data_IF_291861975630
#
_entry.id   IF_291861975630
#
_cell.length_a   1.000
_cell.length_b   1.000
_cell.length_c   1.000
_cell.angle_alpha   90.00
_cell.angle_beta   90.00
_cell.angle_gamma   90.00
#
_symmetry.space_group_name_H-M   'P 1'
#
loop_
_entity.id
_entity.type
_entity.pdbx_description
1 polymer ?
#
# COMPACT_ATOMS: atom_id res chain seq x y z
N UNK A 1 16.46 0.65 51.91
CA UNK A 1 15.08 1.25 50.91
C UNK A 1 15.72 1.98 50.00
N UNK A 2 16.01 0.99 48.20
CA UNK A 2 16.18 2.29 47.92
C UNK A 2 14.86 3.16 47.21
N UNK A 3 15.08 4.88 47.02
CA UNK A 3 13.88 5.27 46.88
C UNK A 3 13.48 5.31 45.60
N UNK A 4 11.97 4.86 45.79
CA UNK A 4 11.20 4.36 44.54
C UNK A 4 11.01 5.50 43.31
N UNK A 5 11.87 6.64 43.58
CA UNK A 5 11.53 7.64 42.57
C UNK A 5 13.12 7.15 41.47
N UNK A 6 14.14 6.87 41.69
CA UNK A 6 14.74 6.52 40.64
C UNK A 6 14.39 5.45 39.55
N UNK A 7 13.51 4.55 40.08
CA UNK A 7 12.84 3.52 39.29
C UNK A 7 12.33 4.09 37.67
N UNK A 8 11.11 4.68 38.20
CA UNK A 8 9.91 5.53 37.47
C UNK A 8 10.80 6.19 36.26
N UNK A 9 11.60 6.72 36.73
CA UNK A 9 12.40 7.75 35.73
C UNK A 9 13.15 7.41 34.47
N UNK A 10 13.58 5.89 34.81
CA UNK A 10 14.59 4.69 33.97
C UNK A 10 13.50 4.38 33.19
N UNK A 11 12.15 3.50 33.59
CA UNK A 11 11.55 3.29 33.15
C UNK A 11 10.71 4.15 31.92
N UNK A 12 10.28 5.28 32.01
CA UNK A 12 9.94 6.12 31.17
C UNK A 12 10.61 6.48 29.93
N UNK A 13 12.27 6.58 30.01
CA UNK A 13 12.72 6.74 29.50
C UNK A 13 12.94 6.04 28.79
N UNK A 14 12.84 4.49 28.50
CA UNK A 14 13.17 3.50 28.22
C UNK A 14 11.85 3.44 26.94
N UNK A 15 10.71 3.52 27.76
CA UNK A 15 9.61 3.55 26.89
C UNK A 15 9.53 4.40 25.57
N UNK A 16 10.03 5.93 25.67
CA UNK A 16 10.35 6.74 24.37
C UNK A 16 11.18 6.39 23.63
N UNK A 17 12.43 5.45 24.06
CA UNK A 17 13.05 4.64 22.98
C UNK A 17 12.97 3.70 21.89
N UNK A 18 11.44 3.12 22.70
CA UNK A 18 11.01 1.93 21.64
C UNK A 18 9.92 2.76 20.95
N UNK A 19 9.24 3.93 21.35
CA UNK A 19 8.27 4.36 20.20
C UNK A 19 9.19 4.61 18.80
N UNK A 20 10.11 5.46 19.20
CA UNK A 20 10.90 5.86 18.29
C UNK A 20 11.79 4.85 17.06
N UNK A 21 11.96 4.09 17.65
CA UNK A 21 12.94 2.72 17.25
C UNK A 21 11.62 1.81 16.50
N UNK A 22 10.22 1.84 17.03
CA UNK A 22 8.75 1.27 16.26
C UNK A 22 9.14 2.10 15.20
N UNK A 23 8.88 3.35 15.27
CA UNK A 23 8.50 4.26 14.08
C UNK A 23 9.34 3.90 12.94
N UNK A 24 10.79 3.65 12.99
CA UNK A 24 11.74 3.51 11.87
C UNK A 24 11.73 2.41 11.75
N UNK A 25 11.37 1.57 12.35
CA UNK A 25 11.09 -0.06 12.02
C UNK A 25 9.91 -0.66 11.08
N UNK A 26 8.53 0.35 11.35
CA UNK A 26 7.34 0.17 10.81
C UNK A 26 7.58 0.86 9.41
N UNK A 27 8.19 2.44 9.16
CA UNK A 27 8.31 2.62 7.60
C UNK A 27 9.11 1.80 7.14
N UNK A 28 10.17 1.06 7.38
CA UNK A 28 11.24 0.00 6.55
C UNK A 28 9.97 -1.40 6.14
N UNK A 29 9.56 -1.74 7.17
CA UNK A 29 8.73 -2.51 7.01
C UNK A 29 7.47 -2.56 6.24
N UNK A 30 7.07 -1.51 6.57
CA UNK A 30 5.83 -0.71 5.51
C UNK A 30 6.39 -0.61 3.90
N UNK A 31 7.45 0.11 3.54
CA UNK A 31 8.30 0.48 2.38
C UNK A 31 8.54 -1.30 1.74
N UNK A 32 9.28 -2.40 2.51
CA UNK A 32 9.36 -3.66 2.21
C UNK A 32 7.63 -4.36 1.95
N UNK A 33 6.48 -4.22 2.58
CA UNK A 33 4.99 -4.85 2.49
C UNK A 33 4.70 -4.09 0.93
N UNK A 34 4.76 -3.02 1.08
CA UNK A 34 4.59 -2.20 -0.77
C UNK A 34 5.16 -2.96 -1.76
N UNK A 35 6.49 -2.86 -1.95
CA UNK A 35 7.42 -3.45 -2.86
C UNK A 35 6.77 -5.40 -2.92
N UNK A 36 6.46 -5.83 -1.98
CA UNK A 36 6.50 -7.14 -2.34
C UNK A 36 4.54 -7.32 -2.52
N UNK A 37 3.89 -6.76 -2.90
CA UNK A 37 2.25 -6.84 -2.90
C UNK A 37 2.16 -8.10 -3.93
N UNK A 38 1.91 -8.97 -3.59
CA UNK A 38 1.77 -10.22 -4.27
C UNK A 38 0.41 -10.58 -4.16
N UNK A 39 -0.23 -10.83 -5.12
CA UNK A 39 -1.83 -11.62 -5.05
C UNK A 39 -1.94 -12.51 -6.04
N UNK A 40 -2.80 -13.58 -6.06
CA UNK A 40 -2.60 -14.55 -6.80
C UNK A 40 -4.50 -14.69 -7.68
N UNK A 41 -3.81 -14.45 -9.12
CA UNK A 41 -5.78 -14.36 -9.82
C UNK A 41 -6.14 -15.99 -10.13
N UNK A 42 -7.38 -16.27 -10.15
CA UNK A 42 -7.73 -17.95 -10.56
C UNK A 42 -8.93 -17.96 -11.62
N UNK A 43 -8.74 -18.17 -12.79
CA UNK A 43 -9.43 -17.99 -14.36
C UNK A 43 -10.58 -19.40 -13.68
N UNK A 44 -10.49 -20.38 -12.77
CA UNK A 44 -11.38 -21.30 -12.94
C UNK A 44 -11.29 -22.06 -11.69
N UNK A 45 -12.45 -22.39 -11.24
CA UNK A 45 -12.92 -22.16 -9.58
C UNK A 45 -12.59 -24.04 -9.52
N UNK A 46 -12.42 -24.66 -10.82
CA UNK A 46 -12.08 -26.33 -10.64
C UNK A 46 -10.66 -26.77 -10.63
N UNK A 47 -9.51 -26.09 -11.65
CA UNK A 47 -8.26 -26.71 -11.61
C UNK A 47 -7.09 -25.96 -10.69
N UNK A 48 -7.58 -24.81 -9.63
CA UNK A 48 -6.85 -23.84 -9.30
C UNK A 48 -5.78 -23.18 -10.14
N UNK A 49 -6.17 -23.08 -11.00
CA UNK A 49 -4.58 -23.04 -12.42
C UNK A 49 -4.40 -21.26 -11.83
N UNK A 50 -3.45 -20.95 -11.07
CA UNK A 50 -3.46 -19.82 -10.33
C UNK A 50 -2.53 -18.86 -11.56
N UNK A 51 -2.41 -17.54 -11.51
CA UNK A 51 -1.26 -17.18 -11.95
C UNK A 51 -1.45 -16.04 -10.58
N UNK A 52 0.18 -15.71 -9.94
CA UNK A 52 0.67 -14.45 -8.95
C UNK A 52 0.79 -13.29 -10.05
N UNK A 53 -0.01 -11.93 -9.20
CA UNK A 53 0.65 -10.88 -9.68
C UNK A 53 1.20 -10.26 -8.96
N UNK A 54 2.25 -9.43 -9.75
CA UNK A 54 2.88 -8.75 -8.56
C UNK A 54 3.38 -7.43 -8.42
N UNK A 55 3.20 -6.61 -8.04
CA UNK A 55 4.09 -5.46 -8.31
C UNK A 55 5.00 -4.96 -8.22
N UNK A 56 6.30 -4.41 -8.97
CA UNK A 56 7.83 -4.34 -9.56
C UNK A 56 8.13 -5.41 -10.40
N UNK A 57 7.27 -6.44 -10.68
CA UNK A 57 7.85 -7.72 -11.41
C UNK A 57 8.10 -7.52 -13.09
N UNK A 58 9.00 -8.27 -13.29
CA UNK A 58 8.94 -8.17 -15.00
C UNK A 58 7.98 -8.52 -15.77
N UNK A 59 7.39 -8.97 -15.27
CA UNK A 59 6.20 -10.11 -15.76
C UNK A 59 6.66 -11.58 -16.79
N UNK A 60 5.65 -11.47 -17.67
CA UNK A 60 6.38 -12.24 -18.91
C UNK A 60 6.03 -13.35 -18.56
N UNK A 61 6.71 -14.98 -19.02
CA UNK A 61 6.43 -15.94 -18.77
C UNK A 61 5.93 -16.82 -20.16
N UNK A 62 5.16 -17.75 -20.15
CA UNK A 62 4.59 -18.80 -21.19
C UNK A 62 3.05 -18.16 -21.01
N UNK A 63 1.87 -17.97 -22.08
CA UNK A 63 0.87 -17.61 -22.42
C UNK A 63 -0.11 -18.97 -21.88
N UNK A 64 -0.89 -18.60 -21.25
CA UNK A 64 -1.83 -19.85 -20.59
C UNK A 64 -2.91 -19.73 -21.38
N UNK A 65 -3.83 -21.01 -21.49
CA UNK A 65 -5.38 -20.49 -22.23
C UNK A 65 -6.28 -21.20 -20.80
N UNK A 66 -7.29 -20.19 -21.08
CA UNK A 66 -8.08 -20.56 -20.21
C UNK A 66 -8.97 -21.85 -20.46
N UNK A 67 -8.92 -23.39 -19.72
CA UNK A 67 -9.58 -24.20 -20.25
C UNK A 67 -11.26 -24.11 -20.13
N UNK A 68 -11.53 -25.11 -22.09
CA UNK A 68 -12.58 -24.48 -22.45
C UNK A 68 -13.97 -25.27 -21.75
N UNK A 69 -13.64 -25.19 -20.55
CA UNK A 69 -15.12 -26.00 -20.06
C UNK A 69 -15.95 -25.40 -19.20
N UNK A 70 -17.45 -25.85 -19.13
CA UNK A 70 -18.01 -24.88 -18.36
C UNK A 70 -17.68 -24.44 -16.32
N UNK A 71 -16.86 -24.92 -16.29
CA UNK A 71 -16.30 -24.30 -14.64
C UNK A 71 -15.29 -23.14 -14.60
N UNK A 72 -14.79 -22.78 -16.62
CA UNK A 72 -13.59 -21.83 -16.60
C UNK A 72 -14.66 -20.23 -16.95
N UNK A 73 -15.89 -20.15 -16.57
CA UNK A 73 -16.98 -18.80 -17.07
C UNK A 73 -16.77 -18.10 -18.14
N UNK A 74 -17.26 -16.97 -18.06
CA UNK A 74 -17.57 -16.27 -19.17
C UNK A 74 -16.30 -16.31 -20.25
N UNK A 75 -15.19 -16.62 -20.24
CA UNK A 75 -13.87 -16.21 -20.87
C UNK A 75 -12.94 -17.26 -20.96
N UNK A 76 -13.97 -18.83 -21.28
CA UNK A 76 -13.55 -20.00 -21.89
C UNK A 76 -12.46 -19.84 -23.02
N UNK A 77 -11.32 -20.20 -23.00
CA UNK A 77 -10.89 -20.37 -24.30
C UNK A 77 -9.71 -19.46 -24.94
N UNK A 78 -9.78 -18.12 -23.52
CA UNK A 78 -8.77 -17.11 -23.90
C UNK A 78 -7.58 -17.45 -23.59
N UNK A 79 -6.37 -16.57 -23.88
CA UNK A 79 -5.38 -16.38 -23.71
C UNK A 79 -5.27 -15.45 -22.28
N UNK A 80 -4.30 -16.07 -21.10
CA UNK A 80 -3.42 -15.22 -20.30
C UNK A 80 -1.93 -15.30 -19.78
N UNK A 81 -1.58 -13.96 -19.48
CA UNK A 81 -0.12 -14.01 -19.00
C UNK A 81 0.79 -13.79 -20.25
N UNK A 82 2.13 -13.42 -19.94
CA UNK A 82 2.61 -13.66 -21.03
C UNK A 82 3.23 -12.26 -21.69
N UNK A 83 2.48 -11.05 -20.99
CA UNK A 83 2.68 -9.66 -21.02
C UNK A 83 3.64 -9.47 -20.42
N UNK A 84 4.84 -8.78 -20.67
CA UNK A 84 5.74 -7.96 -19.55
C UNK A 84 5.80 -6.52 -19.73
N UNK A 85 6.44 -6.19 -18.61
CA UNK A 85 6.44 -4.51 -18.23
C UNK A 85 7.11 -4.01 -19.38
N UNK A 86 7.62 -4.04 -20.45
CA UNK A 86 8.21 -3.15 -21.60
C UNK A 86 7.19 -3.27 -22.47
N UNK A 87 6.07 -3.79 -22.64
CA UNK A 87 5.07 -3.68 -23.38
C UNK A 87 3.72 -3.36 -22.51
N UNK A 88 3.65 -2.83 -21.38
CA UNK A 88 2.70 -2.71 -20.47
C UNK A 88 1.98 -1.19 -21.07
N UNK A 89 2.91 -0.36 -21.46
CA UNK A 89 2.48 1.29 -22.20
C UNK A 89 1.33 0.83 -23.12
N UNK A 90 -0.07 1.28 -23.36
CA UNK A 90 -1.05 1.64 -24.09
C UNK A 90 -0.60 2.83 -24.77
N UNK A 91 -1.69 3.37 -25.41
CA UNK A 91 -1.86 4.74 -25.85
C UNK A 91 -2.99 5.18 -25.52
N UNK A 92 -3.78 6.38 -25.55
CA UNK A 92 -4.93 7.04 -25.85
C UNK A 92 -5.88 6.27 -26.16
N UNK A 93 -6.25 5.34 -27.35
CA UNK A 93 -6.77 4.59 -27.49
C UNK A 93 -7.18 3.62 -26.64
N UNK A 94 -9.03 2.98 -27.07
CA UNK A 94 -9.18 2.33 -25.86
C UNK A 94 -8.69 0.69 -26.74
N UNK A 95 -8.26 -0.21 -26.20
CA UNK A 95 -7.57 -1.36 -27.21
C UNK A 95 -6.48 -1.76 -27.27
N UNK A 96 -5.62 -0.28 -26.83
CA UNK A 96 -4.30 -0.30 -27.00
C UNK A 96 -3.56 -1.40 -26.24
N UNK A 97 -1.91 -1.05 -25.98
CA UNK A 97 -1.19 -1.99 -24.68
C UNK A 97 -1.16 -3.06 -25.03
N UNK A 98 -1.58 -3.94 -26.22
CA UNK A 98 -1.64 -5.46 -26.35
C UNK A 98 -0.44 -6.26 -27.05
N UNK A 99 0.43 -6.77 -26.19
CA UNK A 99 1.89 -7.33 -26.92
C UNK A 99 1.09 -8.72 -27.97
N UNK A 100 -0.06 -8.95 -27.82
CA UNK A 100 -0.47 -9.95 -28.64
C UNK A 100 -2.21 -9.97 -28.79
N UNK A 101 -2.30 -10.86 -29.81
CA UNK A 101 -3.75 -11.38 -29.50
C UNK A 101 -4.59 -9.66 -30.11
N UNK A 102 -4.51 -8.99 -30.77
CA UNK A 102 -4.51 -7.71 -31.07
C UNK A 102 -5.36 -7.25 -32.44
N UNK A 103 -5.13 -8.31 -33.41
CA UNK A 103 -5.36 -8.00 -34.73
C UNK A 103 -6.44 -7.28 -35.08
N UNK A 104 -7.11 -6.79 -34.65
CA UNK A 104 -8.42 -5.85 -34.88
C UNK A 104 -8.27 -4.55 -33.70
N UNK A 105 -7.75 -3.61 -34.37
CA UNK A 105 -8.30 -2.09 -33.21
C UNK A 105 -9.22 -1.58 -32.76
N UNK A 106 -10.37 -2.43 -33.40
CA UNK A 106 -11.37 -1.85 -33.18
C UNK A 106 -12.45 -2.63 -32.07
N UNK A 107 -11.78 -3.52 -31.20
CA UNK A 107 -12.34 -4.21 -30.47
C UNK A 107 -11.76 -4.59 -29.26
N UNK A 108 -11.78 -4.90 -28.12
CA UNK A 108 -11.45 -5.66 -27.07
C UNK A 108 -12.20 -6.75 -27.05
N UNK A 109 -12.67 -7.15 -27.95
CA UNK A 109 -13.78 -8.41 -27.57
C UNK A 109 -13.31 -9.39 -28.60
N UNK A 110 -13.53 -10.98 -27.34
CA UNK A 110 -12.46 -11.96 -27.51
C UNK A 110 -11.20 -12.00 -27.88
N UNK A 111 -10.25 -10.58 -27.17
CA UNK A 111 -8.75 -10.37 -26.99
C UNK A 111 -8.28 -11.45 -25.39
N UNK A 112 -6.70 -11.71 -25.63
CA UNK A 112 -6.21 -12.44 -24.33
C UNK A 112 -6.31 -11.63 -23.32
N UNK A 113 -5.38 -11.73 -22.10
CA UNK A 113 -5.34 -11.21 -21.02
C UNK A 113 -4.01 -11.16 -20.44
N UNK A 114 -3.09 -10.01 -21.27
CA UNK A 114 -1.55 -10.17 -21.41
C UNK A 114 -1.13 -10.75 -19.76
N UNK A 115 -1.56 -9.12 -19.24
CA UNK A 115 -1.39 -8.61 -17.72
C UNK A 115 -1.89 -9.92 -16.57
N UNK A 116 -2.91 -10.88 -16.83
CA UNK A 116 -3.84 -11.05 -15.81
C UNK A 116 -5.26 -10.65 -15.73
N UNK A 117 -5.45 -9.56 -16.20
CA UNK A 117 -6.78 -8.84 -15.87
C UNK A 117 -7.23 -8.87 -17.13
N UNK A 118 -8.32 -8.46 -17.06
CA UNK A 118 -9.65 -8.02 -17.80
C UNK A 118 -9.74 -6.14 -18.39
N UNK A 119 -9.49 -5.71 -19.52
CA UNK A 119 -10.01 -4.27 -20.14
C UNK A 119 -11.05 -3.68 -19.50
N UNK A 120 -10.56 -2.45 -19.05
CA UNK A 120 -12.22 -1.47 -18.21
C UNK A 120 -12.65 -1.69 -19.07
N UNK A 121 -14.29 -1.79 -18.59
CA UNK A 121 -15.59 -1.82 -19.50
C UNK A 121 -16.13 0.00 -19.39
N UNK A 122 -15.84 0.46 -20.31
CA UNK A 122 -17.15 1.84 -20.59
C UNK A 122 -18.42 1.56 -20.88
N UNK A 123 -18.82 0.78 -20.70
CA UNK A 123 -20.65 0.70 -20.96
C UNK A 123 -20.45 -0.70 -22.28
N UNK A 124 -21.66 -1.06 -22.15
CA UNK A 124 -22.29 -2.35 -22.75
C UNK A 124 -22.14 -2.75 -24.45
N UNK A 125 -21.66 -1.34 -24.78
CA UNK A 125 -21.01 -0.88 -26.52
C UNK A 125 -20.43 -0.09 -26.69
N UNK A 126 -19.65 -0.18 -25.96
CA UNK A 126 -18.37 0.39 -26.37
C UNK A 126 -16.95 -0.19 -26.91
N UNK A 127 -16.89 -0.42 -27.84
CA UNK A 127 -15.87 -1.02 -28.43
C UNK A 127 -15.31 -2.56 -28.21
N UNK A 128 -16.25 -3.35 -27.94
CA UNK A 128 -16.29 -4.91 -27.25
C UNK A 128 -16.61 -4.80 -25.86
N UNK A 129 -15.85 -3.50 -24.70
CA UNK A 129 -15.77 -3.35 -23.75
C UNK A 129 -17.19 -4.28 -22.51
N UNK A 130 -18.41 -4.04 -23.62
CA UNK A 130 -19.59 -4.78 -22.98
C UNK A 130 -19.55 -6.67 -22.71
N UNK A 131 -18.09 -7.15 -23.21
CA UNK A 131 -17.80 -8.24 -22.40
C UNK A 131 -17.41 -8.42 -21.14
N UNK A 132 -16.94 -7.23 -20.73
CA UNK A 132 -16.25 -7.00 -19.25
C UNK A 132 -17.51 -5.98 -18.63
N UNK A 133 -18.66 -5.74 -18.85
CA UNK A 133 -19.33 -4.77 -18.12
C UNK A 133 -20.06 -5.48 -17.07
N UNK A 134 -20.00 -5.26 -16.19
CA UNK A 134 -21.06 -5.66 -15.14
C UNK A 134 -22.29 -5.19 -14.78
N UNK A 135 -23.35 -5.22 -15.31
CA UNK A 135 -25.06 -4.84 -15.13
C UNK A 135 -25.14 -4.50 -13.72
N UNK A 136 -25.64 -3.29 -12.85
CA UNK A 136 -26.32 -4.02 -11.37
C UNK A 136 -28.19 -4.60 -11.76
N UNK A 137 -28.57 -4.42 -13.19
CA UNK A 137 -29.61 -4.64 -13.36
C UNK A 137 -30.53 -5.86 -13.81
N UNK A 138 -30.91 -6.82 -12.37
CA UNK A 138 -31.72 -7.85 -13.19
C UNK A 138 -32.58 -7.82 -12.57
N UNK A 139 -33.73 -7.82 -14.10
CA UNK A 139 -34.77 -7.67 -14.21
C UNK A 139 -35.19 -9.64 -14.91
N UNK A 140 -34.05 -10.63 -14.97
CA UNK A 140 -33.85 -11.56 -15.13
C UNK A 140 -33.03 -12.51 -15.03
N UNK A 141 -33.23 -12.83 -13.49
CA UNK A 141 -32.40 -14.13 -12.61
C UNK A 141 -31.06 -14.74 -13.35
N UNK A 142 -30.32 -13.79 -14.61
CA UNK A 142 -29.51 -14.83 -15.22
C UNK A 142 -28.30 -13.86 -15.14
N UNK A 143 -27.69 -12.49 -15.24
CA UNK A 143 -27.09 -11.82 -15.41
C UNK A 143 -25.63 -12.37 -14.17
N UNK A 144 -24.80 -12.73 -14.99
CA UNK A 144 -23.81 -12.70 -13.73
C UNK A 144 -23.15 -11.68 -13.49
N UNK A 145 -22.85 -11.57 -12.27
CA UNK A 145 -21.91 -10.39 -11.98
C UNK A 145 -20.60 -10.29 -11.81
N UNK A 146 -20.17 -9.78 -12.83
CA UNK A 146 -18.62 -9.71 -13.25
C UNK A 146 -17.24 -9.34 -12.13
N UNK A 147 -17.95 -8.45 -11.59
CA UNK A 147 -17.01 -7.32 -10.23
C UNK A 147 -16.52 -8.44 -9.52
N UNK A 148 -17.38 -9.28 -9.32
CA UNK A 148 -17.01 -11.13 -8.28
C UNK A 148 -16.04 -11.75 -9.12
N UNK A 149 -16.21 -11.58 -10.61
CA UNK A 149 -15.22 -12.64 -10.75
C UNK A 149 -14.12 -12.15 -11.98
N UNK A 150 -14.07 -10.44 -11.18
CA UNK A 150 -13.22 -9.79 -12.17
C UNK A 150 -11.71 -9.99 -11.28
N UNK A 151 -10.93 -10.49 -12.01
CA UNK A 151 -9.40 -10.54 -11.23
C UNK A 151 -8.99 -9.24 -10.52
N UNK A 152 -8.83 -9.04 -9.36
CA UNK A 152 -8.47 -7.67 -8.75
C UNK A 152 -9.62 -7.13 -7.94
N UNK A 153 -11.11 -7.65 -8.09
CA UNK A 153 -11.90 -6.95 -7.61
C UNK A 153 -12.79 -6.34 -8.32
N UNK A 154 -13.66 -5.70 -8.06
CA UNK A 154 -14.30 -4.62 -8.97
C UNK A 154 -14.17 -3.40 -9.21
N UNK A 155 -14.34 -2.51 -10.22
CA UNK A 155 -13.81 -1.43 -11.15
C UNK A 155 -13.77 -0.71 -10.38
N UNK A 156 -12.84 0.31 -9.95
CA UNK A 156 -12.96 1.95 -8.67
C UNK A 156 -12.34 3.01 -9.66
N UNK A 157 -12.31 3.96 -9.35
CA UNK A 157 -11.76 5.10 -9.38
C UNK A 157 -11.26 6.01 -8.22
N UNK A 158 -9.95 6.20 -8.58
CA UNK A 158 -9.65 7.25 -7.52
C UNK A 158 -8.77 8.77 -8.01
N UNK A 159 -9.00 10.01 -7.45
CA UNK A 159 -8.63 10.52 -7.67
C UNK A 159 -7.03 10.93 -7.68
N UNK A 160 -6.08 11.66 -8.07
CA UNK A 160 -4.50 11.76 -7.97
C UNK A 160 -4.60 13.47 -7.70
N UNK A 161 -4.91 13.66 -6.66
CA UNK A 161 -4.19 15.12 -7.04
C UNK A 161 -2.63 15.39 -5.97
N UNK A 162 -2.02 16.17 -6.44
CA UNK A 162 -0.51 17.03 -6.20
C UNK A 162 -0.53 16.94 -4.60
N UNK A 163 0.22 16.93 -3.79
CA UNK A 163 0.83 17.69 -2.78
C UNK A 163 1.76 18.41 -3.31
N UNK A 164 1.02 20.05 -3.11
CA UNK A 164 1.66 21.05 -3.61
C UNK A 164 2.58 21.68 -3.17
N UNK A 165 3.24 21.38 -1.88
CA UNK A 165 4.17 21.18 -0.86
C UNK A 165 5.70 20.31 -1.35
N UNK A 166 5.03 19.81 -2.31
CA UNK A 166 5.98 18.92 -2.29
C UNK A 166 6.71 18.87 -4.24
N UNK A 167 5.29 19.97 -5.03
CA UNK A 167 4.93 19.72 -6.23
C UNK A 167 5.65 21.66 -6.87
N UNK A 168 6.68 21.80 -6.92
CA UNK A 168 6.94 23.56 -6.98
C UNK A 168 6.32 23.48 -8.78
N UNK A 169 5.66 24.41 -9.29
CA UNK A 169 4.90 24.97 -10.52
C UNK A 169 3.80 24.22 -11.15
N UNK A 170 3.62 22.76 -9.99
CA UNK A 170 2.23 22.22 -10.50
C UNK A 170 1.00 22.17 -9.81
N UNK A 171 -0.03 22.77 -10.51
CA UNK A 171 -1.35 23.71 -10.29
C UNK A 171 -2.19 22.51 -9.52
N UNK A 172 -2.56 23.58 -8.03
CA UNK A 172 -3.48 22.32 -7.41
C UNK A 172 -4.32 21.63 -8.18
N UNK A 173 -5.24 21.89 -9.30
CA UNK A 173 -6.74 22.07 -10.12
C UNK A 173 -6.12 20.68 -10.75
N UNK A 174 -4.70 20.47 -10.50
CA UNK A 174 -4.37 19.44 -11.81
C UNK A 174 -4.51 18.11 -11.11
N UNK A 175 -5.59 17.82 -11.41
CA UNK A 175 -6.22 16.07 -10.79
C UNK A 175 -6.48 15.62 -11.88
N UNK A 176 -5.64 14.44 -11.35
CA UNK A 176 -5.99 13.02 -12.57
C UNK A 176 -6.84 12.01 -11.88
N UNK A 177 -7.55 11.04 -12.39
CA UNK A 177 -7.94 9.85 -12.19
C UNK A 177 -7.53 8.61 -12.50
N UNK A 178 -7.11 7.91 -11.52
CA UNK A 178 -6.45 6.34 -12.03
C UNK A 178 -8.35 5.26 -12.08
N UNK A 179 -8.10 4.48 -12.95
CA UNK A 179 -9.40 3.55 -13.68
C UNK A 179 -8.73 1.94 -13.68
N UNK A 180 -9.14 1.17 -12.62
CA UNK A 180 -8.75 -0.38 -12.80
C UNK A 180 -9.41 -1.32 -11.68
N UNK A 181 -8.64 -2.43 -11.53
CA UNK A 181 -9.56 -3.46 -10.38
C UNK A 181 -8.92 -2.63 -9.26
N UNK A 182 -9.65 -2.82 -8.08
CA UNK A 182 -9.74 -2.38 -6.74
C UNK A 182 -8.37 -2.81 -6.37
N UNK A 183 -7.70 -3.78 -6.04
CA UNK A 183 -6.50 -4.09 -5.32
C UNK A 183 -5.30 -3.81 -6.27
N UNK A 184 -5.84 -3.23 -7.64
CA UNK A 184 -4.49 -2.26 -8.20
C UNK A 184 -4.54 -1.04 -8.25
N UNK A 185 -5.71 -0.10 -7.77
CA UNK A 185 -5.93 0.76 -7.21
C UNK A 185 -5.34 1.08 -5.97
N UNK A 186 -5.84 0.38 -5.13
CA UNK A 186 -4.86 0.79 -3.38
C UNK A 186 -3.72 0.37 -3.74
N UNK A 187 -2.88 -0.53 -3.90
CA UNK A 187 -1.59 -0.18 -4.33
C UNK A 187 -1.33 0.85 -4.89
N UNK A 188 -1.91 1.19 -6.03
CA UNK A 188 -0.94 1.95 -6.94
C UNK A 188 -1.07 3.35 -5.62
N UNK A 189 -2.48 3.64 -5.22
CA UNK A 189 -2.25 4.93 -4.66
C UNK A 189 -0.96 4.66 -3.24
N UNK A 190 -0.80 3.63 -2.93
CA UNK A 190 0.15 3.89 -1.96
C UNK A 190 1.49 4.03 -2.60
N UNK A 191 1.64 3.38 -3.65
CA UNK A 191 3.20 3.64 -4.44
C UNK A 191 3.05 5.18 -5.09
N UNK A 192 2.50 5.89 -5.54
CA UNK A 192 2.04 7.31 -5.98
C UNK A 192 2.27 8.04 -4.59
N UNK A 193 1.83 7.63 -3.61
CA UNK A 193 1.65 8.96 -2.71
C UNK A 193 3.66 8.88 -1.89
N UNK A 194 4.10 7.78 -1.67
CA UNK A 194 5.42 7.73 -1.56
C UNK A 194 6.33 8.05 -2.93
N UNK A 195 6.32 7.69 -3.97
CA UNK A 195 6.92 8.05 -5.47
C UNK A 195 6.95 9.57 -5.90
N UNK A 196 5.45 9.88 -5.55
CA UNK A 196 4.64 11.23 -6.70
C UNK A 196 4.54 11.71 -5.50
N UNK A 197 4.51 11.87 -4.26
CA UNK A 197 3.55 12.83 -2.98
C UNK A 197 2.57 12.87 -3.51
N UNK A 198 1.92 11.78 -4.15
CA UNK A 198 0.44 12.37 -4.77
C UNK A 198 -0.82 12.39 -3.24
N UNK A 199 -1.85 12.95 -2.76
CA UNK A 199 -2.66 12.83 -1.89
C UNK A 199 -3.28 11.75 -1.85
N UNK A 200 -3.41 11.27 -0.67
CA UNK A 200 -4.28 10.05 -0.68
C UNK A 200 -5.93 9.99 -0.26
N UNK A 201 -6.35 9.24 -1.23
CA UNK A 201 -7.97 9.48 -1.60
C UNK A 201 -8.39 8.39 -1.70
N UNK A 202 -9.89 8.34 -1.40
CA UNK A 202 -10.63 7.26 -1.27
C UNK A 202 -11.09 6.38 -2.63
N UNK A 203 -11.17 5.10 -2.76
CA UNK A 203 -11.50 4.51 -3.93
C UNK A 203 -13.27 4.81 -4.28
N UNK A 204 -13.90 4.86 -5.00
CA UNK A 204 -14.76 5.01 -5.22
C UNK A 204 -15.46 4.03 -6.90
N UNK A 205 -16.28 3.70 -6.34
CA UNK A 205 -17.20 2.62 -7.49
C UNK A 205 -17.08 3.11 -9.06
N UNK A 206 -16.56 2.87 -9.85
CA UNK A 206 -16.76 3.19 -11.47
C UNK A 206 -18.16 2.70 -12.02
N UNK A 207 -18.58 3.35 -12.38
CA UNK A 207 -19.94 3.36 -13.26
C UNK A 207 -19.98 3.84 -14.56
N UNK A 208 -19.81 3.24 -15.55
CA UNK A 208 -20.05 3.67 -16.91
C UNK A 208 -21.01 4.38 -17.93
N UNK A 209 -22.19 3.79 -16.55
CA UNK A 209 -23.27 4.26 -16.82
C UNK A 209 -23.83 5.45 -16.70
N UNK A 210 -23.14 5.77 -15.85
CA UNK A 210 -23.67 7.90 -15.19
C UNK A 210 -22.86 8.81 -15.98
N UNK A 211 -22.46 8.30 -17.16
CA UNK A 211 -21.12 9.17 -17.60
C UNK A 211 -21.99 10.36 -18.06
N UNK A 212 -23.12 10.68 -18.18
CA UNK A 212 -24.35 11.74 -18.06
C UNK A 212 -23.94 13.23 -17.10
N UNK A 213 -22.96 12.69 -16.00
CA UNK A 213 -23.21 13.77 -15.40
C UNK A 213 -21.41 14.57 -14.60
N UNK A 214 -20.75 14.25 -15.73
CA UNK A 214 -19.33 14.85 -15.40
C UNK A 214 -18.66 14.16 -14.36
N UNK A 215 -19.48 13.58 -13.44
CA UNK A 215 -18.35 12.75 -12.24
C UNK A 215 -17.80 11.28 -12.36
N UNK A 216 -17.77 10.68 -13.63
CA UNK A 216 -17.23 9.67 -14.02
C UNK A 216 -16.32 9.75 -15.04
N UNK A 217 -14.81 9.55 -15.28
CA UNK A 217 -13.76 9.59 -16.11
C UNK A 217 -15.04 8.53 -17.77
N UNK A 218 -14.63 9.48 -18.43
CA UNK A 218 -15.01 9.06 -20.14
C UNK A 218 -13.89 8.53 -20.46
N UNK A 219 -13.86 7.53 -21.31
CA UNK A 219 -13.31 7.39 -22.82
C UNK A 219 -12.46 8.13 -23.42
N UNK A 220 -12.48 8.76 -23.57
CA UNK A 220 -12.14 10.46 -24.64
C UNK A 220 -11.29 11.64 -23.04
N UNK A 221 -11.56 11.20 -21.50
CA UNK A 221 -10.86 11.62 -20.91
C UNK A 221 -9.27 10.97 -20.35
N UNK A 222 -9.20 9.62 -20.96
CA UNK A 222 -8.41 9.11 -21.10
C UNK A 222 -6.42 9.47 -21.61
N UNK A 223 -5.98 9.95 -20.78
CA UNK A 223 -4.62 10.55 -21.03
C UNK A 223 -3.62 8.93 -21.68
N UNK A 224 -3.36 7.74 -20.76
CA UNK A 224 -3.15 6.99 -21.09
C UNK A 224 -3.69 5.30 -20.74
N UNK A 225 -3.71 4.05 -21.19
CA UNK A 225 -3.96 3.00 -21.01
C UNK A 225 -2.87 2.34 -20.54
N UNK A 226 -3.21 1.66 -19.64
CA UNK A 226 -1.70 0.18 -19.47
C UNK A 226 -2.51 -0.88 -19.16
N UNK A 227 -1.43 -1.91 -19.24
CA UNK A 227 -1.49 -2.99 -19.02
C UNK A 227 -2.64 -3.91 -20.36
N UNK A 228 -3.07 -3.61 -21.68
CA UNK A 228 -4.00 -3.88 -22.22
C UNK A 228 -5.37 -3.27 -22.00
N UNK A 229 -5.52 -1.88 -21.60
CA UNK A 229 -6.55 -1.38 -21.46
C UNK A 229 -7.54 -2.11 -20.09
N UNK A 230 -6.65 -2.83 -19.19
CA UNK A 230 -6.97 -2.65 -18.15
C UNK A 230 -6.95 -1.81 -16.78
N UNK A 231 -6.41 -0.93 -17.11
CA UNK A 231 -5.49 0.01 -16.09
C UNK A 231 -5.83 1.59 -16.88
N UNK A 232 -5.85 2.53 -16.47
CA UNK A 232 -6.22 3.91 -17.22
C UNK A 232 -5.70 5.15 -16.03
N UNK A 233 -5.25 6.24 -16.73
CA UNK A 233 -5.32 7.38 -16.34
C UNK A 233 -5.91 8.48 -16.64
N UNK A 234 -7.07 9.05 -16.33
CA UNK A 234 -7.68 10.13 -17.07
C UNK A 234 -7.41 11.17 -16.45
N UNK A 235 -8.06 12.82 -17.54
CA UNK A 235 -8.29 13.51 -16.92
C UNK A 235 -9.27 14.45 -17.38
N UNK A 236 -9.98 15.04 -16.38
CA UNK A 236 -11.52 15.60 -16.78
C UNK A 236 -11.35 16.95 -17.74
N UNK A 237 -9.83 17.59 -17.73
CA UNK A 237 -9.54 18.44 -18.74
C UNK A 237 -9.38 18.22 -19.62
N UNK A 238 -9.10 16.88 -20.55
CA UNK A 238 -8.92 16.16 -21.67
C UNK A 238 -10.05 15.53 -22.16
N UNK A 239 -10.03 16.08 -23.85
CA UNK A 239 -11.06 15.48 -24.59
C UNK A 239 -10.46 15.23 -25.68
N UNK A 240 -10.26 13.62 -26.33
CA UNK A 240 -9.88 13.15 -27.25
C UNK A 240 -11.31 12.15 -28.50
N UNK A 241 -11.07 13.56 -29.27
CA UNK A 241 -12.12 13.08 -30.39
C UNK A 241 -12.16 11.57 -30.83
N UNK A 242 -10.88 10.99 -30.90
CA UNK A 242 -10.84 9.90 -31.10
C UNK A 242 -11.18 8.75 -30.42
N UNK A 243 -11.25 9.13 -29.32
CA UNK A 243 -11.92 8.05 -28.26
C UNK A 243 -13.72 8.03 -28.25
N UNK A 244 -14.26 8.94 -29.65
CA UNK A 244 -15.87 9.03 -29.35
C UNK A 244 -15.89 8.22 -30.78
N UNK A 245 -15.41 7.15 -31.60
CA UNK A 245 -15.50 6.17 -32.59
C UNK A 245 -15.01 7.32 -33.73
N UNK A 246 -13.82 7.13 -34.37
CA UNK A 246 -13.73 7.30 -35.55
C UNK A 246 -14.45 6.47 -36.41
N UNK A 247 -15.28 7.25 -37.31
CA UNK A 247 -16.06 6.95 -38.79
C UNK A 247 -15.45 5.50 -39.45
N UNK A 248 -13.72 5.80 -39.57
CA UNK A 248 -12.99 4.95 -40.72
C UNK A 248 -11.76 4.66 -39.47
N UNK A 249 -11.93 3.10 -38.27
CA UNK A 249 -10.86 3.24 -37.15
C UNK A 249 -9.58 2.73 -38.57
N UNK A 250 -8.78 3.32 -38.39
CA UNK A 250 -7.38 2.93 -38.70
C UNK A 250 -6.91 2.24 -37.54
N UNK A 251 -6.00 0.76 -38.74
CA UNK A 251 -6.23 -0.20 -37.96
C UNK A 251 -4.99 0.34 -36.80
N UNK A 252 -4.48 1.60 -36.64
CA UNK A 252 -3.41 2.28 -35.59
C UNK A 252 -4.04 2.77 -34.49
N UNK A 253 -3.75 2.14 -33.43
CA UNK A 253 -4.50 2.56 -32.12
C UNK A 253 -2.68 4.03 -31.45
N UNK A 254 -2.90 4.42 -32.13
CA UNK A 254 -1.16 5.13 -31.99
C UNK A 254 -1.16 6.66 -30.95
N UNK A 255 -0.59 7.35 -30.61
CA UNK A 255 -0.84 8.28 -29.93
C UNK A 255 -0.76 9.44 -31.29
N UNK A 256 -0.78 9.15 -32.27
CA UNK A 256 -0.28 10.38 -33.89
C UNK A 256 -2.30 10.19 -33.84
N UNK A 257 -2.53 9.27 -33.74
CA UNK A 257 -4.39 9.27 -33.62
C UNK A 257 -5.31 9.59 -33.02
N UNK A 258 -4.83 10.59 -31.77
CA UNK A 258 -5.37 10.54 -30.60
C UNK A 258 -5.22 12.55 -30.60
N UNK A 259 -6.13 13.20 -30.09
CA UNK A 259 -6.50 14.70 -29.54
C UNK A 259 -4.90 14.97 -28.50
N UNK A 260 -4.03 15.91 -29.18
CA UNK A 260 -2.74 16.71 -28.61
C UNK A 260 -3.11 16.65 -27.13
N UNK A 261 -2.24 16.44 -26.12
CA UNK A 261 -2.61 16.83 -24.22
C UNK A 261 -2.62 18.12 -24.52
N UNK A 262 -3.19 18.65 -23.50
CA UNK A 262 -3.53 20.24 -23.16
C UNK A 262 -2.48 20.46 -22.79
N UNK A 263 -2.02 22.15 -23.14
CA UNK A 263 -0.35 22.56 -22.79
C UNK A 263 -0.50 22.30 -21.66
N UNK A 264 -1.29 23.04 -20.58
CA UNK A 264 -1.14 22.25 -18.88
C UNK A 264 -0.62 21.44 -18.61
N UNK A 265 -0.73 20.63 -19.25
CA UNK A 265 -0.42 19.07 -18.46
C UNK A 265 0.49 18.08 -19.63
N UNK A 266 0.68 18.63 -20.65
CA UNK A 266 2.12 17.94 -21.38
C UNK A 266 3.02 17.91 -21.21
N UNK A 267 3.51 18.80 -19.88
CA UNK A 267 5.09 19.19 -19.55
C UNK A 267 4.81 19.02 -18.55
N UNK A 268 3.43 18.05 -17.38
CA UNK A 268 3.80 18.05 -15.82
C UNK A 268 4.71 17.18 -15.58
N UNK A 269 5.44 17.36 -14.79
CA UNK A 269 6.19 16.80 -13.68
C UNK A 269 5.78 15.75 -12.86
N UNK A 270 4.52 16.04 -12.54
CA UNK A 270 3.85 15.51 -11.55
C UNK A 270 3.31 14.10 -12.19
N UNK A 271 2.87 14.41 -13.91
CA UNK A 271 2.22 13.52 -14.78
C UNK A 271 3.06 12.52 -15.21
N UNK A 272 4.35 12.82 -15.44
CA UNK A 272 5.36 12.25 -15.79
C UNK A 272 5.79 11.40 -14.76
N UNK A 273 5.94 11.71 -13.28
CA UNK A 273 5.72 10.89 -12.11
C UNK A 273 4.76 9.85 -12.37
N UNK A 274 3.45 10.22 -12.46
CA UNK A 274 2.38 8.96 -12.19
C UNK A 274 2.68 8.17 -12.77
N UNK A 275 2.86 8.31 -14.19
CA UNK A 275 3.06 7.71 -15.61
C UNK A 275 4.33 6.63 -15.38
N UNK A 276 5.28 7.10 -14.74
CA UNK A 276 6.56 6.09 -14.83
C UNK A 276 6.21 5.36 -13.83
N UNK A 277 5.90 5.82 -12.55
CA UNK A 277 5.35 4.92 -11.45
C UNK A 277 4.28 3.35 -11.65
N UNK A 278 3.43 3.97 -12.34
CA UNK A 278 2.49 3.13 -12.98
C UNK A 278 3.45 2.07 -13.43
N UNK A 279 4.29 2.23 -14.96
CA UNK A 279 4.55 1.50 -15.74
C UNK A 279 5.74 0.50 -14.95
N UNK A 280 6.12 1.04 -13.45
CA UNK A 280 7.16 0.43 -13.20
C UNK A 280 6.87 -0.37 -12.15
N UNK A 281 5.16 0.03 -11.45
CA UNK A 281 4.91 -0.68 -9.98
C UNK A 281 3.71 -1.30 -10.33
N UNK A 282 3.08 -0.98 -11.91
CA UNK A 282 1.19 -1.66 -11.87
C UNK A 282 1.74 -2.91 -11.50
N UNK A 283 0.80 -4.14 -11.15
CA UNK A 283 0.56 -5.54 -11.01
C UNK A 283 0.12 -5.96 -12.23
N UNK A 284 1.04 -6.88 -12.55
CA UNK A 284 1.19 -7.50 -13.78
C UNK A 284 1.42 -9.25 -13.54
N UNK A 285 0.52 -10.04 -14.44
CA UNK A 285 1.06 -11.38 -14.07
C UNK A 285 2.83 -11.46 -14.34
N UNK A 286 3.04 -12.28 -13.21
CA UNK A 286 4.30 -12.93 -12.83
C UNK A 286 4.73 -13.75 -14.49
N UNK A 287 5.89 -14.32 -14.74
CA UNK A 287 6.75 -15.20 -15.38
C UNK A 287 6.40 -16.38 -14.50
N UNK A 288 5.74 -17.62 -14.88
CA UNK A 288 5.66 -18.52 -14.12
C UNK A 288 6.87 -18.48 -13.61
N UNK A 289 7.26 -18.83 -12.05
CA UNK A 289 8.14 -18.62 -11.19
C UNK A 289 8.76 -20.17 -11.32
N UNK A 290 9.95 -20.14 -12.22
CA UNK A 290 10.64 -21.40 -12.05
C UNK A 290 10.88 -22.32 -11.17
N UNK A 291 11.23 -20.45 -9.94
CA UNK A 291 11.60 -21.11 -8.35
C UNK A 291 10.92 -20.54 -7.59
N UNK A 292 9.69 -20.40 -7.27
CA UNK A 292 9.34 -21.09 -6.24
C UNK A 292 10.34 -22.07 -6.20
N UNK A 293 11.15 -22.19 -5.39
CA UNK A 293 11.97 -23.37 -4.93
C UNK A 293 10.94 -23.34 -3.65
N UNK A 294 9.04 -23.94 -3.54
CA UNK A 294 9.48 -24.10 -2.00
C UNK A 294 10.31 -24.41 -1.04
N UNK A 295 10.42 -24.33 -0.01
CA UNK A 295 11.16 -24.30 0.77
C UNK A 295 11.04 -26.07 1.19
N UNK A 296 12.48 -26.58 0.62
CA UNK A 296 12.14 -27.70 0.09
C UNK A 296 11.95 -28.47 1.71
N UNK A 297 10.85 -29.80 1.66
CA UNK A 297 10.27 -30.49 3.16
C UNK A 297 11.34 -30.71 3.59
N UNK A 298 12.45 -30.61 3.34
CA UNK A 298 13.64 -31.03 4.10
C UNK A 298 14.32 -29.43 5.29
N UNK A 299 14.22 -28.53 4.88
CA UNK A 299 14.55 -26.99 5.33
C UNK A 299 13.06 -26.57 6.30
N UNK A 300 11.77 -26.75 5.85
CA UNK A 300 10.94 -27.12 6.60
C UNK A 300 11.02 -27.56 8.11
N UNK A 301 11.14 -28.79 7.85
CA UNK A 301 12.12 -30.20 8.78
C UNK A 301 13.02 -29.24 9.85
N UNK A 302 13.77 -28.72 8.91
CA UNK A 302 15.32 -28.37 9.48
C UNK A 302 14.74 -27.24 10.31
N UNK A 303 13.81 -26.23 9.92
CA UNK A 303 13.61 -25.39 11.13
C UNK A 303 12.70 -25.71 12.33
N UNK A 304 11.37 -26.56 11.81
CA UNK A 304 10.84 -26.98 13.29
C UNK A 304 12.11 -27.75 14.07
N UNK A 305 12.68 -28.80 13.36
CA UNK A 305 13.75 -29.64 14.30
C UNK A 305 14.71 -28.38 15.04
N UNK A 306 15.25 -27.31 14.48
CA UNK A 306 15.98 -26.53 14.96
C UNK A 306 15.43 -25.57 16.27
N UNK A 307 14.65 -25.05 16.03
CA UNK A 307 13.37 -24.23 16.52
C UNK A 307 13.69 -25.11 18.42
N UNK A 308 13.02 -26.69 18.19
CA UNK A 308 13.04 -27.24 19.21
C UNK A 308 14.21 -27.27 20.16
N UNK A 309 15.94 -28.05 19.30
CA UNK A 309 16.89 -27.96 19.57
C UNK A 309 17.19 -26.57 20.66
N UNK A 310 17.08 -25.42 19.60
CA UNK A 310 17.12 -23.87 20.44
C UNK A 310 16.39 -24.01 21.76
N UNK A 311 14.97 -24.05 21.59
CA UNK A 311 14.25 -23.92 23.00
C UNK A 311 14.91 -24.24 23.92
N UNK A 312 15.24 -26.20 23.84
CA UNK A 312 15.69 -26.99 24.84
C UNK A 312 17.33 -26.37 25.44
N UNK A 313 18.30 -25.91 24.90
CA UNK A 313 19.63 -25.01 24.66
C UNK A 313 19.09 -23.82 25.92
N UNK A 314 18.07 -23.22 25.38
CA UNK A 314 17.72 -21.86 26.32
C UNK A 314 16.88 -22.43 27.59
N UNK A 315 16.53 -23.16 27.02
CA UNK A 315 15.45 -23.90 28.69
C UNK A 315 16.97 -23.99 29.66
N UNK A 316 17.65 -25.26 29.02
CA UNK A 316 19.10 -25.37 29.76
C UNK A 316 19.77 -24.83 30.65
N UNK A 317 20.06 -23.66 29.63
CA UNK A 317 21.03 -22.56 30.05
C UNK A 317 20.02 -21.89 30.99
N UNK A 318 18.96 -21.24 31.36
CA UNK A 318 18.29 -20.59 31.99
C UNK A 318 17.64 -21.57 33.13
N UNK A 319 18.23 -22.92 33.68
CA UNK A 319 17.69 -24.14 34.34
C UNK A 319 19.26 -23.31 35.31
N UNK A 320 20.30 -23.60 34.47
CA UNK A 320 22.11 -23.42 35.48
C UNK A 320 22.05 -22.28 35.62
N UNK A 321 21.94 -21.06 34.86
CA UNK A 321 21.89 -19.97 35.79
C UNK A 321 20.98 -19.91 36.66
N UNK A 322 19.89 -20.53 36.75
CA UNK A 322 18.67 -20.44 38.06
C UNK A 322 19.78 -20.64 38.88
N UNK A 323 20.21 -22.37 39.16
CA UNK A 323 21.18 -23.01 40.16
C UNK A 323 21.81 -21.94 40.35
N UNK A 324 22.83 -21.48 39.88
CA UNK A 324 24.61 -20.62 40.31
C UNK A 324 23.71 -19.50 40.42
N UNK A 325 22.66 -18.28 40.71
CA UNK A 325 22.33 -17.81 41.44
C UNK A 325 21.56 -17.77 42.29
N UNK A 326 20.91 -19.10 42.73
CA UNK A 326 20.34 -19.80 43.69
C UNK A 326 21.87 -20.26 44.69
N UNK A 327 22.57 -20.96 44.68
CA UNK A 327 23.75 -20.98 45.62
C UNK A 327 24.35 -19.12 45.69
N UNK A 328 24.69 -18.63 44.89
CA UNK A 328 24.66 -17.32 44.86
C UNK A 328 24.34 -16.19 46.03
N UNK A 329 23.09 -16.44 45.85
CA UNK A 329 21.95 -16.00 47.42
C UNK A 329 22.37 -16.88 48.30
N UNK A 330 22.59 -18.06 48.64
CA UNK A 330 22.71 -18.61 49.54
C UNK A 330 24.11 -18.31 50.47
N UNK A 331 25.35 -17.91 50.00
CA UNK A 331 26.41 -17.60 49.95
C UNK A 331 26.55 -16.24 50.20
N UNK A 332 25.68 -15.72 50.10
CA UNK A 332 25.43 -14.39 50.05
C UNK A 332 24.58 -14.00 52.03
N UNK A 333 24.08 -15.06 52.54
CA UNK A 333 23.20 -15.18 53.68
C UNK A 333 23.84 -15.35 54.91
N UNK A 334 25.24 -15.72 54.25
CA UNK A 334 25.79 -15.78 55.42
C UNK A 334 26.70 -14.99 56.12
N UNK A 335 27.07 -13.77 54.62
CA UNK A 335 28.09 -12.38 54.57
C UNK A 335 27.69 -11.33 55.11
N UNK A 336 26.47 -11.43 55.68
CA UNK A 336 25.59 -9.88 56.32
C UNK A 336 25.76 -10.04 57.68
N UNK A 337 26.82 -8.93 58.46
CA UNK A 337 26.83 -9.27 60.01
C UNK A 337 25.83 -8.58 60.11
N UNK A 338 25.11 -9.30 61.26
CA UNK A 338 24.08 -8.45 61.35
C UNK A 338 24.62 -7.19 62.10
N UNK A 339 24.06 -6.40 61.05
CA UNK A 339 24.10 -4.58 62.09
C UNK A 339 23.21 -4.45 62.98
N UNK A 340 23.95 -4.54 64.72
CA UNK A 340 23.39 -4.49 65.88
C UNK A 340 22.02 -3.32 65.37
N UNK A 341 21.04 -3.81 66.43
CA UNK A 341 19.51 -2.99 65.64
C UNK A 341 19.93 -1.38 66.85
N UNK A 342 21.09 -1.50 67.92
CA UNK A 342 21.20 -0.41 68.32
C UNK A 342 21.76 0.81 67.44
N UNK A 343 22.45 0.24 66.34
CA UNK A 343 23.27 1.05 65.09
C UNK A 343 21.74 2.07 64.50
N UNK A 344 20.96 0.83 64.27
CA UNK A 344 20.18 1.19 62.89
C UNK A 344 19.08 2.24 63.87
N UNK A 345 18.68 2.25 64.47
CA UNK A 345 18.08 3.28 65.95
C UNK A 345 18.53 4.79 66.01
N UNK A 346 20.09 4.48 65.74
CA UNK A 346 21.14 5.71 66.24
C UNK A 346 20.71 6.44 64.75
N UNK A 347 20.80 5.62 63.88
CA UNK A 347 20.86 6.54 62.17
C UNK A 347 19.18 6.65 62.07
N UNK A 348 18.74 6.56 62.45
CA UNK A 348 17.06 6.83 62.34
C UNK A 348 16.47 8.14 63.36
N UNK A 349 17.61 7.96 64.48
CA UNK A 349 17.30 9.11 65.30
C UNK A 349 18.13 10.63 64.81
N UNK A 350 18.97 10.16 64.12
CA UNK A 350 19.72 11.23 63.69
C UNK A 350 19.31 11.83 62.11
N UNK A 351 18.48 10.84 61.43
CA UNK A 351 17.85 11.63 59.71
C UNK A 351 16.49 12.40 60.63
N UNK A 352 15.77 11.20 61.86
CA UNK A 352 14.89 12.49 62.51
C UNK A 352 14.93 13.29 62.84
N UNK A 353 16.16 14.11 63.51
CA UNK A 353 16.54 15.26 63.53
C UNK A 353 17.11 15.83 62.49
N UNK A 354 17.95 15.71 61.62
CA UNK A 354 18.20 16.82 60.43
C UNK A 354 17.03 16.89 59.82
N UNK A 355 15.69 16.47 59.39
CA UNK A 355 14.56 16.45 58.95
C UNK A 355 13.75 17.83 59.97
N UNK A 356 14.02 17.83 61.03
CA UNK A 356 13.17 18.39 62.07
C UNK A 356 14.25 20.13 61.98
N UNK A 357 15.43 19.91 61.76
CA UNK A 357 15.67 21.43 61.53
C UNK A 357 15.88 21.79 60.40
N UNK A 358 15.73 21.46 59.23
CA UNK A 358 15.37 22.12 58.19
C UNK A 358 13.66 22.70 57.86
N UNK A 359 12.81 22.11 58.11
CA UNK A 359 11.77 22.28 58.32
C UNK A 359 11.28 23.86 59.08
N UNK A 360 11.76 24.11 59.88
CA UNK A 360 11.98 25.38 60.57
C UNK A 360 12.11 26.63 59.89
N UNK A 361 13.33 26.46 59.15
CA UNK A 361 13.47 27.56 58.12
C UNK A 361 12.82 28.06 57.13
N UNK A 362 11.63 27.46 56.26
CA UNK A 362 11.25 27.29 55.13
C UNK A 362 9.81 28.43 55.43
N UNK A 363 9.49 28.34 56.70
CA UNK A 363 8.31 29.70 57.06
C UNK A 363 8.30 31.26 56.86
N UNK A 364 9.65 31.53 57.08
CA UNK A 364 10.10 32.84 56.92
C UNK A 364 10.30 33.20 55.41
N UNK A 365 10.12 32.69 54.15
CA UNK A 365 10.45 33.48 52.87
C UNK A 365 9.66 32.95 52.04
N UNK A 366 8.48 33.23 52.67
CA UNK A 366 6.99 32.97 51.41
C UNK A 366 5.98 34.00 51.69
N UNK A 367 6.65 35.09 51.92
CA UNK A 367 5.53 36.28 51.81
C UNK A 367 5.89 37.22 51.31
N UNK A 368 6.38 37.34 49.97
CA UNK A 368 6.61 38.36 48.97
C UNK A 368 7.14 38.57 47.75
N UNK A 369 6.18 37.08 47.27
CA UNK A 369 6.46 37.06 45.85
C UNK A 369 4.83 37.03 44.98
N UNK A 370 3.64 38.38 45.57
CA UNK A 370 2.65 37.73 44.84
C UNK A 370 2.64 39.88 44.49
N UNK A 371 3.46 40.51 43.83
CA UNK A 371 2.50 41.50 43.37
C UNK A 371 3.67 41.38 41.98
N UNK A 372 3.62 41.06 40.63
CA UNK A 372 3.82 41.58 39.30
C UNK A 372 3.31 40.38 38.12
N UNK A 373 2.28 40.70 37.67
CA UNK A 373 1.98 40.63 35.98
C UNK A 373 0.97 41.21 35.67
N UNK A 374 0.59 42.42 35.30
CA UNK A 374 -0.47 42.48 34.93
C UNK A 374 0.07 43.49 33.66
N UNK A 375 0.23 43.50 32.45
CA UNK A 375 0.43 44.57 31.24
C UNK A 375 0.83 44.21 30.27
N UNK A 376 0.63 44.61 28.97
CA UNK A 376 0.66 44.80 27.73
C UNK A 376 0.30 43.18 27.15
N UNK A 377 -0.52 43.56 26.16
CA UNK A 377 -1.28 44.52 25.17
C UNK A 377 -0.11 44.54 23.83
N UNK A 378 0.07 45.12 22.30
CA UNK A 378 -0.94 44.62 21.83
C UNK A 378 -0.27 44.96 20.04
N UNK A 379 -0.79 44.83 18.77
CA UNK A 379 0.06 45.21 17.55
C UNK A 379 1.29 44.44 17.08
N UNK A 380 1.22 43.98 15.94
CA UNK A 380 1.20 44.91 14.56
C UNK A 380 0.70 44.23 13.27
N UNK A 381 0.23 44.96 12.49
CA UNK A 381 -0.15 44.38 11.25
C UNK A 381 0.82 44.47 9.69
N UNK A 382 0.05 44.20 8.55
CA UNK A 382 0.39 44.67 7.26
C UNK A 382 1.06 43.74 6.36
N UNK A 383 0.98 42.61 5.38
CA UNK A 383 0.43 43.10 4.22
C UNK A 383 0.25 42.22 3.84
#
# INVERSE_FOLDING_TARGET
MIPLHFTTLLLVGLAQLDIVAAQKGCGKAQESAVKNMRFRISYTSSTMDTIAVSAWSGGGGPRRAIPSNAASGPFSGREYGGGDRHTIYGTRAYGSGYPYGADNANSVAGRPFPYGVWPISWGPSYLGGGEYFSASSSNNGGDLDLDFLRPGGPVGVVKLAPDTSHWNGVDANEVYEMIGDRESLMFMMADLVDWCHAQPQLIRRFNPSAASNNTQPQPENVLQYYRASSFAIAYSGYNNTFALGSSNPTTSQSFADSSPLPSQIANSAFLQCINSTIANALPIADSVDTKEKGITSGAIIGIVFGSFVGSLLIYLIGTLAWASIAEWRENRAESIPMVDQETIERIVQEVIQEENDQHGKKEDENEDTASSTHKKAENTVYV
#
